data_IF_031353229287
#
_entry.id   IF_031353229287
#
_cell.length_a   1.000
_cell.length_b   1.000
_cell.length_c   1.000
_cell.angle_alpha   90.00
_cell.angle_beta   90.00
_cell.angle_gamma   90.00
#
_symmetry.space_group_name_H-M   'P 1'
#
loop_
_entity.id
_entity.type
_entity.pdbx_description
1 polymer ?
#
# COMPACT_ATOMS: atom_id res chain seq x y z
N UNK A 1 17.87 19.20 23.15
CA UNK A 1 17.60 19.92 21.51
C UNK A 1 19.12 21.48 22.24
N UNK A 2 20.00 21.33 21.62
CA UNK A 2 21.28 21.94 21.96
C UNK A 2 20.41 23.53 21.06
N UNK A 3 20.42 24.46 22.04
CA UNK A 3 20.30 26.31 21.24
C UNK A 3 21.01 26.64 19.90
N UNK A 4 20.30 26.70 18.75
CA UNK A 4 20.61 27.49 17.59
C UNK A 4 22.29 28.19 17.71
N UNK A 5 22.99 28.22 17.88
CA UNK A 5 24.32 28.64 18.31
C UNK A 5 24.44 29.68 16.58
N UNK A 6 24.48 30.80 16.44
CA UNK A 6 24.33 31.34 15.63
C UNK A 6 25.79 31.75 15.13
N UNK A 7 26.30 30.69 14.00
CA UNK A 7 28.05 30.70 13.87
C UNK A 7 28.05 31.48 12.90
N UNK A 8 28.92 31.91 11.64
CA UNK A 8 29.58 31.75 10.44
C UNK A 8 29.01 31.50 9.21
N UNK A 9 29.13 31.57 8.17
CA UNK A 9 28.23 31.09 7.34
C UNK A 9 29.26 29.63 6.41
N UNK A 10 30.41 30.23 6.75
CA UNK A 10 31.54 28.95 6.62
C UNK A 10 30.66 27.34 7.82
N UNK A 11 30.39 28.27 9.12
CA UNK A 11 30.17 27.01 9.76
C UNK A 11 28.97 26.21 9.74
N UNK A 12 28.13 26.88 9.21
CA UNK A 12 26.60 26.76 8.66
C UNK A 12 26.55 25.80 7.99
N UNK A 13 27.73 26.07 6.59
CA UNK A 13 28.00 25.19 5.62
C UNK A 13 28.70 23.89 5.59
N UNK A 14 29.39 23.79 6.77
CA UNK A 14 29.95 22.34 7.47
C UNK A 14 29.31 21.81 8.26
N UNK A 15 28.29 21.98 8.51
CA UNK A 15 27.23 21.13 9.56
C UNK A 15 26.45 20.48 8.01
N UNK A 16 25.83 20.91 6.90
CA UNK A 16 25.36 20.46 5.81
C UNK A 16 25.88 19.24 5.72
N UNK A 17 24.75 18.39 5.18
CA UNK A 17 24.65 17.31 4.76
C UNK A 17 25.82 16.80 3.52
N UNK A 18 25.57 17.30 2.27
CA UNK A 18 26.25 17.30 1.01
C UNK A 18 26.56 18.57 0.41
N UNK A 19 27.53 18.65 0.12
CA UNK A 19 28.56 19.86 -1.04
C UNK A 19 27.51 20.19 -1.82
N UNK A 20 27.11 20.37 -2.13
CA UNK A 20 25.54 20.84 -2.96
C UNK A 20 24.48 21.72 -2.89
N UNK A 21 24.24 20.93 -1.76
CA UNK A 21 23.26 21.82 -0.45
C UNK A 21 23.63 22.62 0.22
N UNK A 22 25.38 23.03 0.09
CA UNK A 22 25.95 23.65 1.16
C UNK A 22 26.48 24.92 0.31
N UNK A 23 25.98 25.69 -0.32
CA UNK A 23 26.12 27.17 -0.96
C UNK A 23 25.33 28.10 -0.48
N UNK A 24 25.45 29.27 -0.93
CA UNK A 24 24.51 30.42 -0.65
C UNK A 24 24.94 31.42 -1.70
N UNK A 25 23.61 31.71 -1.89
CA UNK A 25 23.91 32.92 -2.81
C UNK A 25 23.00 34.52 -2.14
N UNK A 26 24.08 35.70 -2.39
CA UNK A 26 23.99 36.48 -2.07
C UNK A 26 23.20 37.43 -3.08
N UNK A 27 21.62 37.88 -3.11
CA UNK A 27 21.17 38.50 -4.16
C UNK A 27 21.74 40.03 -4.41
N UNK A 28 22.27 40.56 -3.41
CA UNK A 28 22.39 41.82 -3.48
C UNK A 28 23.43 41.70 -4.59
N UNK A 29 24.65 40.96 -3.94
CA UNK A 29 26.06 41.33 -4.86
C UNK A 29 25.78 40.48 -6.16
N UNK A 30 25.01 39.20 -6.06
CA UNK A 30 25.28 38.13 -7.42
C UNK A 30 25.85 37.16 -6.97
N UNK A 31 26.42 37.32 -5.99
CA UNK A 31 27.59 36.25 -5.70
C UNK A 31 27.46 35.19 -5.25
N UNK A 32 27.83 33.84 -5.23
CA UNK A 32 27.67 32.13 -4.50
C UNK A 32 28.87 32.06 -3.51
N UNK A 33 28.74 31.88 -2.60
CA UNK A 33 29.63 31.44 -1.67
C UNK A 33 29.46 30.12 -1.55
N UNK A 34 30.55 29.41 -1.87
CA UNK A 34 31.10 27.71 -1.95
C UNK A 34 31.88 27.54 -1.19
N UNK A 35 32.02 27.46 0.42
CA UNK A 35 32.77 26.64 0.79
C UNK A 35 33.13 24.73 0.53
N UNK A 36 32.48 23.83 0.18
CA UNK A 36 32.68 22.99 -0.08
C UNK A 36 32.63 22.00 -1.65
N UNK A 37 33.38 23.21 -2.82
CA UNK A 37 33.63 22.46 -3.77
C UNK A 37 31.94 21.90 -4.76
N UNK A 38 30.83 22.46 -3.93
CA UNK A 38 29.03 21.89 -4.36
C UNK A 38 28.90 22.70 -5.99
N UNK A 39 29.45 23.74 -6.44
CA UNK A 39 29.34 23.93 -7.95
C UNK A 39 30.20 22.94 -9.13
N UNK A 40 31.53 22.28 -8.39
CA UNK A 40 31.97 21.57 -9.30
C UNK A 40 31.62 20.22 -9.38
N UNK A 41 30.93 19.94 -7.96
CA UNK A 41 30.32 18.30 -7.87
C UNK A 41 28.64 18.67 -8.48
N UNK A 42 28.20 19.55 -8.69
CA UNK A 42 27.14 19.80 -10.09
C UNK A 42 27.49 19.41 -11.07
N UNK A 43 28.21 20.17 -11.34
CA UNK A 43 29.23 20.19 -12.73
C UNK A 43 29.80 18.93 -13.28
N UNK A 44 29.72 17.82 -12.57
CA UNK A 44 30.47 16.48 -12.34
C UNK A 44 29.05 15.60 -11.77
N UNK A 45 28.01 16.35 -11.92
CA UNK A 45 26.76 15.02 -11.43
C UNK A 45 26.93 14.29 -10.54
N UNK A 46 27.72 14.99 -9.25
CA UNK A 46 27.94 13.82 -8.44
C UNK A 46 27.60 14.68 -6.66
N UNK A 47 27.02 13.51 -6.34
CA UNK A 47 26.61 13.84 -4.89
C UNK A 47 27.79 13.18 -3.48
N UNK A 48 28.45 14.40 -2.99
CA UNK A 48 29.45 14.16 -2.07
C UNK A 48 28.82 14.35 -0.64
N UNK A 49 29.25 14.01 0.08
CA UNK A 49 28.94 14.30 1.71
C UNK A 49 29.99 14.90 1.88
N UNK A 50 29.89 15.95 2.98
CA UNK A 50 30.25 16.98 3.25
C UNK A 50 31.03 16.25 4.69
N UNK A 51 32.72 15.82 4.82
CA UNK A 51 32.95 15.78 6.33
C UNK A 51 33.53 14.11 5.97
N UNK A 52 33.98 13.74 6.73
CA UNK A 52 33.80 12.09 7.17
C UNK A 52 32.04 11.42 6.81
N UNK A 53 31.91 10.45 5.76
CA UNK A 53 31.17 10.09 5.29
C UNK A 53 30.59 8.92 6.55
N UNK A 54 31.45 7.99 6.87
CA UNK A 54 30.73 7.09 8.14
C UNK A 54 30.98 7.83 9.24
N UNK A 55 31.13 8.94 10.00
CA UNK A 55 31.24 9.59 10.98
C UNK A 55 29.63 10.57 11.04
N UNK A 56 29.59 11.19 9.89
CA UNK A 56 28.13 11.79 9.24
C UNK A 56 26.98 11.03 9.41
N UNK A 57 27.20 9.60 9.21
CA UNK A 57 25.88 8.34 9.06
C UNK A 57 26.01 8.10 10.54
N UNK A 58 26.94 8.48 11.30
CA UNK A 58 26.82 8.01 12.84
C UNK A 58 25.84 8.96 13.77
N UNK A 59 26.11 10.19 13.67
CA UNK A 59 25.69 11.53 13.99
C UNK A 59 24.19 11.36 13.88
N UNK A 60 23.65 11.36 12.11
CA UNK A 60 22.31 11.26 11.54
C UNK A 60 22.44 10.42 10.39
N UNK A 61 21.67 8.93 10.74
CA UNK A 61 21.48 7.98 9.89
C UNK A 61 20.71 8.26 8.61
N UNK A 62 20.01 8.90 8.98
CA UNK A 62 18.35 9.70 8.07
C UNK A 62 19.22 10.10 6.61
N UNK A 63 21.10 10.78 7.01
CA UNK A 63 21.51 11.13 5.73
C UNK A 63 22.09 9.95 4.58
N UNK A 64 21.52 8.56 5.18
CA UNK A 64 21.45 7.68 3.84
C UNK A 64 20.54 7.83 3.05
N UNK A 65 19.34 7.74 3.53
CA UNK A 65 17.85 7.70 3.21
C UNK A 65 17.80 9.39 2.41
N UNK A 66 18.77 10.36 2.51
CA UNK A 66 18.53 11.43 1.79
C UNK A 66 19.29 11.31 0.91
N UNK A 67 20.73 10.55 0.89
CA UNK A 67 21.71 10.10 -0.29
C UNK A 67 20.92 9.46 -1.27
N UNK A 68 20.16 8.51 -1.27
CA UNK A 68 19.49 7.78 -2.21
C UNK A 68 18.91 8.82 -3.11
N UNK A 69 17.27 9.50 -2.16
CA UNK A 69 16.46 10.25 -2.47
C UNK A 69 17.40 11.62 -3.54
N UNK A 70 18.26 12.44 -3.06
CA UNK A 70 19.01 13.34 -3.59
C UNK A 70 19.42 13.03 -5.06
N UNK A 71 20.43 12.04 -4.94
CA UNK A 71 20.67 11.12 -6.14
C UNK A 71 19.73 10.38 -7.05
N UNK A 72 18.74 10.10 -6.65
CA UNK A 72 17.86 9.61 -7.59
C UNK A 72 17.22 10.99 -8.61
N UNK A 73 16.60 11.73 -7.51
CA UNK A 73 16.33 13.25 -8.02
C UNK A 73 16.83 13.52 -9.13
N UNK A 74 17.74 14.28 -9.13
CA UNK A 74 19.07 14.99 -9.98
C UNK A 74 19.96 14.17 -10.84
N UNK A 75 19.39 12.10 -10.50
CA UNK A 75 20.46 11.98 -12.02
C UNK A 75 21.80 11.17 -11.55
N UNK A 76 22.12 11.83 -9.88
CA UNK A 76 23.54 12.34 -9.69
C UNK A 76 23.95 10.79 -9.60
N UNK A 77 25.79 10.22 -9.26
CA UNK A 77 26.36 9.37 -8.85
C UNK A 77 26.54 9.91 -7.51
N UNK A 78 26.03 9.10 -6.63
CA UNK A 78 26.76 9.22 -5.00
C UNK A 78 28.43 8.81 -5.15
N UNK A 79 29.52 9.85 -4.70
CA UNK A 79 30.91 9.65 -4.59
C UNK A 79 31.01 8.00 -3.74
N UNK A 80 32.43 7.28 -4.34
CA UNK A 80 32.66 6.18 -3.81
C UNK A 80 32.76 6.01 -2.21
N UNK A 81 33.16 7.05 -2.03
CA UNK A 81 33.58 7.38 -0.62
C UNK A 81 32.24 7.57 0.46
N UNK A 82 31.10 8.42 -0.55
CA UNK A 82 29.97 8.33 0.47
C UNK A 82 29.10 7.33 0.66
N UNK A 83 29.02 6.66 -0.58
CA UNK A 83 28.13 5.14 -1.20
C UNK A 83 28.57 4.06 -0.27
N UNK A 84 30.06 3.62 -0.06
CA UNK A 84 30.03 2.50 0.44
C UNK A 84 29.94 2.00 2.06
N UNK A 85 29.90 3.27 2.53
CA UNK A 85 29.75 3.38 4.41
C UNK A 85 28.07 2.46 4.05
N UNK A 86 27.24 3.19 3.21
CA UNK A 86 25.32 3.04 3.18
C UNK A 86 24.75 1.39 3.87
N UNK A 87 25.65 0.80 3.11
CA UNK A 87 25.00 -0.81 3.26
C UNK A 87 25.90 -1.32 5.10
N UNK A 88 26.78 -0.81 4.77
CA UNK A 88 27.53 -1.13 6.37
C UNK A 88 26.74 -0.78 7.58
N UNK A 89 26.26 0.52 7.04
CA UNK A 89 25.86 1.27 8.47
C UNK A 89 24.15 1.29 7.89
N UNK A 90 23.34 0.65 7.65
CA UNK A 90 22.08 0.61 7.06
C UNK A 90 20.95 0.04 8.99
N UNK A 91 22.14 -0.88 9.48
CA UNK A 91 21.54 -1.11 10.58
C UNK A 91 21.47 0.32 11.49
N UNK A 92 21.90 1.25 11.74
CA UNK A 92 21.80 2.69 12.53
C UNK A 92 20.18 3.23 12.03
N UNK A 93 19.54 2.80 10.68
CA UNK A 93 18.36 3.52 10.97
C UNK A 93 17.28 2.91 11.75
N UNK A 94 17.70 1.61 12.54
CA UNK A 94 16.56 1.07 13.25
C UNK A 94 16.97 2.00 15.24
N UNK A 95 17.83 2.61 15.15
CA UNK A 95 17.97 4.20 15.98
C UNK A 95 17.71 5.18 15.72
N UNK A 96 16.98 4.88 14.86
CA UNK A 96 15.87 6.64 14.52
C UNK A 96 14.82 6.49 14.92
N UNK A 97 14.09 7.52 15.36
CA UNK A 97 12.50 7.68 15.63
C UNK A 97 11.86 7.56 14.53
N UNK A 98 10.37 6.27 14.74
CA UNK A 98 10.02 6.16 13.68
C UNK A 98 9.48 6.85 12.46
N UNK A 99 8.86 8.56 13.59
CA UNK A 99 7.62 9.22 12.58
C UNK A 99 8.79 9.43 11.85
N UNK A 100 10.20 9.63 12.72
CA UNK A 100 11.21 10.54 11.56
C UNK A 100 11.40 10.20 9.98
N UNK A 101 11.73 8.46 10.29
CA UNK A 101 11.62 7.64 9.07
C UNK A 101 10.26 7.16 8.51
N UNK A 102 9.26 7.61 8.78
CA UNK A 102 8.12 7.87 8.24
C UNK A 102 7.80 9.12 6.66
N UNK A 103 8.46 9.93 7.75
CA UNK A 103 8.75 11.35 7.14
C UNK A 103 9.40 11.39 6.09
N UNK A 104 10.85 10.93 6.49
CA UNK A 104 11.31 10.41 4.66
C UNK A 104 11.47 10.14 3.65
N UNK A 105 10.43 8.48 4.57
CA UNK A 105 9.83 7.70 3.26
C UNK A 105 8.74 8.14 2.11
N UNK A 106 8.18 8.96 3.08
CA UNK A 106 7.16 10.07 2.32
C UNK A 106 7.95 10.76 1.16
N UNK A 107 8.81 11.35 1.46
CA UNK A 107 9.65 12.33 0.72
C UNK A 107 9.98 11.45 -0.31
N UNK A 108 11.07 9.89 0.10
CA UNK A 108 11.31 9.27 -1.35
C UNK A 108 10.52 9.13 -2.16
N UNK A 109 9.11 8.49 -1.92
CA UNK A 109 7.66 8.01 -2.63
C UNK A 109 7.37 9.47 -3.13
N UNK A 110 7.55 10.51 -2.81
CA UNK A 110 6.82 11.81 -3.34
C UNK A 110 8.04 12.65 -4.14
N UNK A 111 9.31 12.08 -4.36
CA UNK A 111 10.00 13.23 -4.76
C UNK A 111 10.37 13.41 -6.60
N UNK A 112 9.33 12.30 -7.21
CA UNK A 112 8.74 12.67 -8.86
C UNK A 112 10.26 11.34 -9.24
N UNK A 113 10.91 10.82 -8.90
CA UNK A 113 11.73 9.21 -8.72
C UNK A 113 11.37 8.46 -7.98
N UNK A 114 10.50 8.01 -7.89
CA UNK A 114 9.83 6.82 -6.33
C UNK A 114 10.41 5.09 -6.96
N UNK A 115 10.22 5.22 -8.05
CA UNK A 115 10.83 3.20 -8.06
C UNK A 115 12.12 3.81 -8.64
N UNK A 116 12.72 4.35 -8.96
CA UNK A 116 14.14 4.58 -8.73
C UNK A 116 14.93 4.96 -7.20
N UNK A 117 14.51 5.70 -6.46
CA UNK A 117 14.53 5.47 -5.20
C UNK A 117 14.18 3.98 -4.32
N UNK A 118 13.58 3.23 -4.49
CA UNK A 118 12.98 2.18 -3.86
C UNK A 118 14.40 1.16 -4.59
N UNK A 119 14.29 1.01 -5.37
CA UNK A 119 15.46 0.31 -6.40
C UNK A 119 16.94 0.51 -5.51
N UNK A 120 17.02 1.44 -5.38
CA UNK A 120 18.52 2.16 -4.82
C UNK A 120 18.51 1.71 -3.74
N UNK A 121 17.20 1.70 -2.54
CA UNK A 121 16.95 1.10 -1.06
C UNK A 121 17.35 -0.41 -1.21
N UNK A 122 17.35 -0.89 -2.32
CA UNK A 122 16.84 -2.57 -2.16
C UNK A 122 18.36 -2.55 -2.12
N UNK A 123 19.02 -2.24 -3.52
CA UNK A 123 20.64 -2.67 -3.92
C UNK A 123 21.44 -2.26 -2.94
N UNK A 124 20.93 -1.10 -2.04
CA UNK A 124 21.92 -0.53 -0.80
C UNK A 124 21.88 -1.46 0.64
N UNK A 125 20.69 -2.09 0.68
CA UNK A 125 20.14 -2.98 1.64
C UNK A 125 19.67 -1.84 2.86
N UNK A 126 19.02 -0.53 2.56
CA UNK A 126 18.43 -0.21 3.28
C UNK A 126 16.72 -0.27 3.79
N UNK A 127 16.30 -1.24 2.38
CA UNK A 127 15.01 -1.52 2.71
C UNK A 127 14.37 -2.57 4.39
N UNK A 128 14.66 -3.24 4.77
CA UNK A 128 14.60 -4.24 5.52
C UNK A 128 14.98 -3.37 6.44
N UNK A 129 16.43 -2.44 6.64
CA UNK A 129 16.11 -1.50 7.63
C UNK A 129 15.29 -0.44 7.68
N UNK A 130 15.00 0.10 7.19
CA UNK A 130 13.79 1.11 7.16
C UNK A 130 12.35 0.94 7.23
N UNK A 131 11.83 0.05 6.33
CA UNK A 131 10.71 -0.53 7.01
C UNK A 131 10.70 -2.26 6.73
N UNK A 132 10.18 -2.97 7.37
CA UNK A 132 9.75 -4.57 7.13
C UNK A 132 8.78 -4.56 6.04
N UNK A 133 7.78 -3.89 5.75
CA UNK A 133 6.59 -4.23 5.10
C UNK A 133 7.31 -3.50 3.65
N UNK A 134 7.95 -2.77 3.49
CA UNK A 134 8.56 -2.64 1.70
C UNK A 134 9.48 -3.81 1.84
N UNK A 135 11.12 -4.77 2.51
CA UNK A 135 10.90 -5.26 1.92
C UNK A 135 10.42 -6.46 1.85
N UNK A 136 9.37 -6.85 2.98
CA UNK A 136 8.28 -8.24 2.42
C UNK A 136 7.30 -8.27 1.01
N UNK A 137 7.15 -6.67 0.56
CA UNK A 137 6.76 -6.34 -0.38
C UNK A 137 7.84 -6.59 -1.79
N UNK A 138 8.78 -6.34 -1.74
CA UNK A 138 10.24 -6.55 -2.30
C UNK A 138 10.49 -7.68 -2.98
N UNK A 139 10.48 -8.85 -1.45
CA UNK A 139 10.52 -10.43 -1.67
C UNK A 139 9.33 -11.26 -2.63
N UNK A 140 8.60 -11.10 -2.71
CA UNK A 140 7.50 -11.33 -3.49
C UNK A 140 7.36 -10.76 -5.06
N UNK A 141 7.43 -11.63 -6.19
CA UNK A 141 6.59 -11.04 -7.96
C UNK A 141 5.91 -10.52 -7.69
N UNK A 142 4.52 -10.60 -6.81
CA UNK A 142 3.52 -10.05 -7.41
C UNK A 142 3.34 -8.74 -6.13
N UNK A 143 4.11 -8.52 -5.48
CA UNK A 143 4.14 -7.31 -4.26
C UNK A 143 4.99 -6.65 -5.01
N UNK A 144 6.31 -6.94 -5.90
CA UNK A 144 7.32 -6.08 -5.69
C UNK A 144 6.57 -5.47 -7.79
N UNK A 145 5.59 -6.18 -8.46
CA UNK A 145 4.80 -6.00 -9.08
C UNK A 145 3.73 -4.93 -9.35
N UNK A 146 2.91 -4.82 -7.99
CA UNK A 146 2.44 -3.84 -7.40
C UNK A 146 2.55 -2.54 -7.14
N UNK A 147 3.90 -2.99 -6.10
CA UNK A 147 4.41 -1.65 -5.61
C UNK A 147 5.37 -0.58 -6.61
N UNK A 148 5.93 -1.44 -7.69
CA UNK A 148 6.77 -0.96 -9.02
C UNK A 148 5.52 0.12 -9.52
N UNK A 149 4.53 -1.10 -10.06
CA UNK A 149 3.17 -0.04 -10.73
C UNK A 149 2.87 1.20 -9.99
N UNK A 150 2.37 1.20 -8.55
CA UNK A 150 1.87 2.27 -8.07
C UNK A 150 3.08 3.55 -8.39
N UNK A 151 4.12 2.78 -7.83
CA UNK A 151 5.17 4.03 -7.84
C UNK A 151 5.73 5.14 -9.35
N UNK A 152 5.17 4.17 -10.16
CA UNK A 152 5.44 4.44 -11.60
C UNK A 152 4.32 5.90 -11.75
N UNK A 153 2.69 5.20 -11.08
CA UNK A 153 1.63 6.09 -11.89
C UNK A 153 1.97 7.49 -10.59
N UNK A 154 2.62 7.38 -9.64
CA UNK A 154 3.12 8.27 -8.49
C UNK A 154 3.58 8.93 -8.81
N UNK A 155 5.05 8.82 -9.50
CA UNK A 155 6.19 9.64 -10.48
C UNK A 155 5.47 10.20 -11.84
N UNK A 156 4.50 9.93 -12.65
CA UNK A 156 3.62 10.08 -13.86
C UNK A 156 2.83 11.21 -13.02
N UNK A 157 2.12 10.85 -12.40
CA UNK A 157 1.34 12.23 -11.70
C UNK A 157 2.17 13.32 -11.30
N UNK A 158 3.32 13.10 -10.77
CA UNK A 158 3.68 14.19 -10.39
C UNK A 158 4.51 14.81 -11.23
N UNK A 159 4.98 14.21 -12.78
CA UNK A 159 5.68 14.86 -13.28
C UNK A 159 4.89 15.87 -14.19
N UNK A 160 3.10 15.56 -14.12
CA UNK A 160 1.99 16.46 -14.33
C UNK A 160 1.89 17.69 -13.71
N UNK A 161 2.64 17.49 -12.26
CA UNK A 161 2.21 19.15 -11.55
C UNK A 161 0.93 18.28 -10.75
N UNK A 162 0.43 17.24 -10.51
CA UNK A 162 -0.35 16.74 -9.75
C UNK A 162 -0.11 16.30 -8.35
N UNK A 163 -0.99 16.42 -7.38
CA UNK A 163 -0.55 16.01 -5.65
C UNK A 163 -0.76 14.40 -6.02
N UNK A 164 0.33 14.24 -4.77
CA UNK A 164 -0.13 12.68 -4.58
C UNK A 164 -0.65 12.83 -2.54
N UNK A 165 -1.47 11.80 -2.12
CA UNK A 165 -1.91 11.66 -1.37
C UNK A 165 -1.02 10.70 -0.31
N UNK A 166 -0.27 10.92 0.67
CA UNK A 166 0.10 10.11 1.77
C UNK A 166 -0.65 8.58 1.97
N UNK A 167 -2.01 9.06 2.34
CA UNK A 167 -2.97 8.14 2.51
C UNK A 167 -3.21 6.51 1.29
N UNK A 168 -2.67 7.21 -0.06
CA UNK A 168 -2.85 6.03 -1.43
C UNK A 168 -1.73 5.50 -0.87
N UNK A 169 -0.73 6.32 -1.21
CA UNK A 169 0.74 5.69 -0.84
C UNK A 169 1.22 4.50 0.24
N UNK A 170 0.64 4.93 1.36
CA UNK A 170 0.61 3.95 2.51
C UNK A 170 -0.28 2.51 2.39
N UNK A 171 -1.58 3.44 1.66
CA UNK A 171 -2.43 1.60 1.44
C UNK A 171 -2.00 1.28 0.29
N UNK A 172 -1.28 1.79 -0.83
CA UNK A 172 -0.76 0.34 -1.18
C UNK A 172 0.04 -0.28 -1.14
N UNK A 173 1.16 0.10 -0.11
CA UNK A 173 2.31 -1.14 0.70
C UNK A 173 1.35 -1.61 1.60
N UNK A 174 0.46 -1.18 2.26
CA UNK A 174 -0.30 -2.11 3.07
C UNK A 174 -1.11 -2.91 2.57
N UNK A 175 -1.86 -2.90 1.38
CA UNK A 175 -3.08 -3.73 0.45
C UNK A 175 -2.60 -5.65 0.18
N UNK A 176 -1.24 -5.83 0.29
CA UNK A 176 -1.24 -6.90 0.22
C UNK A 176 -1.34 -7.81 1.54
N UNK A 177 -1.18 -7.15 2.50
CA UNK A 177 -1.49 -8.22 3.75
C UNK A 177 -2.98 -7.60 4.04
N UNK A 178 -3.89 -6.47 4.04
CA UNK A 178 -5.22 -6.32 3.48
C UNK A 178 -5.66 -7.60 2.99
N UNK A 179 -5.36 -7.86 1.67
CA UNK A 179 -5.90 -8.97 0.36
C UNK A 179 -5.86 -10.31 1.24
N UNK A 180 -4.37 -10.99 1.80
CA UNK A 180 -4.29 -11.88 2.46
C UNK A 180 -5.13 -12.28 3.68
N UNK A 181 -5.81 -11.24 4.49
CA UNK A 181 -6.87 -11.20 5.99
C UNK A 181 -7.79 -11.30 5.15
N UNK A 182 -8.08 -10.53 4.40
CA UNK A 182 -9.23 -10.44 3.37
C UNK A 182 -9.64 -11.69 3.19
N UNK A 183 -8.68 -12.53 2.22
CA UNK A 183 -9.10 -13.83 2.15
C UNK A 183 -9.07 -15.00 2.95
N UNK A 184 -8.14 -14.82 3.81
CA UNK A 184 -8.18 -15.55 5.17
C UNK A 184 -9.86 -15.79 6.23
N UNK A 185 -10.40 -14.32 6.00
CA UNK A 185 -11.05 -13.83 6.61
C UNK A 185 -12.51 -14.59 6.17
N UNK A 186 -12.56 -14.63 4.80
CA UNK A 186 -13.50 -15.55 3.57
C UNK A 186 -13.52 -16.66 4.16
N UNK A 187 -12.39 -17.19 4.07
CA UNK A 187 -12.66 -18.66 3.80
C UNK A 187 -12.40 -19.54 4.96
N UNK A 188 -11.82 -18.59 5.76
CA UNK A 188 -11.72 -19.50 7.62
C UNK A 188 -12.61 -19.24 8.93
N UNK A 189 -13.18 -17.95 8.45
CA UNK A 189 -13.91 -17.73 9.47
C UNK A 189 -15.55 -17.49 8.86
N UNK A 190 -15.85 -17.94 7.83
CA UNK A 190 -16.74 -17.46 6.67
C UNK A 190 -17.74 -16.36 6.91
N UNK A 191 -16.62 -15.48 7.10
CA UNK A 191 -17.07 -13.98 7.04
C UNK A 191 -18.11 -13.57 5.39
N UNK A 192 -18.99 -12.98 5.70
CA UNK A 192 -19.58 -12.13 3.77
C UNK A 192 -18.43 -11.61 3.31
N UNK A 193 -18.15 -11.04 1.93
CA UNK A 193 -16.99 -10.24 1.51
C UNK A 193 -16.76 -8.88 1.86
N UNK A 194 -17.76 -8.25 2.01
CA UNK A 194 -17.80 -6.92 2.56
C UNK A 194 -17.28 -7.03 4.31
N UNK A 195 -17.89 -7.84 5.06
CA UNK A 195 -17.64 -7.89 6.60
C UNK A 195 -15.43 -8.69 6.75
N UNK A 196 -15.68 -9.19 6.02
CA UNK A 196 -14.18 -9.73 5.96
C UNK A 196 -13.21 -8.51 5.64
N UNK A 197 -13.83 -8.21 4.16
CA UNK A 197 -12.19 -6.62 4.31
C UNK A 197 -12.24 -5.60 5.29
N UNK A 198 -13.86 -5.67 6.09
CA UNK A 198 -13.27 -4.66 7.02
C UNK A 198 -12.86 -5.06 7.87
N UNK A 199 -13.18 -6.32 8.80
CA UNK A 199 -11.95 -6.68 9.55
C UNK A 199 -11.06 -6.97 8.99
N UNK A 200 -10.32 -7.00 8.37
CA UNK A 200 -8.79 -7.26 7.73
C UNK A 200 -8.71 -6.18 7.36
N UNK A 201 -9.26 -4.87 7.37
CA UNK A 201 -8.42 -3.52 7.12
C UNK A 201 -8.41 -3.05 9.05
N UNK A 202 -9.33 -3.67 9.35
CA UNK A 202 -8.63 -2.88 10.87
C UNK A 202 -7.76 -3.49 11.46
N UNK A 203 -7.49 -4.93 11.44
CA UNK A 203 -7.00 -5.86 11.58
C UNK A 203 -5.19 -5.07 11.61
N UNK A 204 -5.16 -5.11 9.91
CA UNK A 204 -3.56 -4.31 9.46
C UNK A 204 -3.39 -3.00 10.05
N UNK A 205 -4.70 -2.23 10.35
CA UNK A 205 -4.28 -0.55 10.70
C UNK A 205 -4.14 -0.68 12.13
N UNK A 206 -4.61 -1.85 12.90
CA UNK A 206 -3.74 -1.60 14.73
C UNK A 206 -2.67 -2.55 14.56
N UNK A 207 -2.45 -3.44 13.73
CA UNK A 207 -0.75 -4.14 13.74
C UNK A 207 0.05 -3.25 13.62
N UNK A 208 -0.01 -2.94 11.67
CA UNK A 208 0.87 -1.90 11.17
C UNK A 208 1.06 -0.33 11.51
N UNK A 209 -0.06 -0.28 11.14
CA UNK A 209 0.35 1.83 11.75
C UNK A 209 0.85 2.04 13.40
N UNK A 210 0.85 1.28 14.10
CA UNK A 210 1.68 1.35 15.46
C UNK A 210 3.18 0.90 14.86
N UNK A 211 3.62 0.25 14.36
CA UNK A 211 5.03 -0.28 14.06
C UNK A 211 5.29 0.79 13.17
N UNK A 212 4.73 1.44 12.13
CA UNK A 212 5.20 2.08 10.94
C UNK A 212 4.86 3.76 11.77
N UNK A 213 4.38 4.20 13.04
CA UNK A 213 4.07 5.64 12.70
C UNK A 213 3.04 6.19 12.22
N UNK A 214 2.42 5.21 11.39
CA UNK A 214 1.18 6.49 10.63
C UNK A 214 0.24 7.48 11.06
N UNK A 215 0.13 8.48 10.85
CA UNK A 215 -0.72 9.36 11.23
C UNK A 215 -2.13 8.97 11.03
N UNK A 216 -3.15 9.31 12.17
CA UNK A 216 -4.22 9.07 12.69
C UNK A 216 -5.08 9.32 11.31
N UNK A 217 -4.86 10.67 11.15
CA UNK A 217 -6.12 10.93 9.64
C UNK A 217 -5.41 10.08 8.59
N UNK A 218 -4.57 9.49 8.57
CA UNK A 218 -4.31 8.86 6.82
C UNK A 218 -4.73 7.78 7.17
N UNK A 219 -4.91 7.12 8.24
CA UNK A 219 -5.69 5.54 9.03
C UNK A 219 -7.18 5.47 8.25
N UNK A 220 -7.66 6.56 8.55
CA UNK A 220 -9.08 6.51 8.15
C UNK A 220 -9.79 6.22 6.55
N UNK A 221 -8.48 7.54 5.82
CA UNK A 221 -8.59 7.49 4.55
C UNK A 221 -8.29 6.52 3.70
N UNK A 222 -7.12 5.49 4.90
CA UNK A 222 -7.06 4.27 4.10
C UNK A 222 -7.58 3.03 3.66
N UNK A 223 -8.36 2.86 5.22
CA UNK A 223 -9.32 2.55 5.79
C UNK A 223 -10.61 2.21 4.65
N UNK A 224 -11.07 3.72 4.49
CA UNK A 224 -12.19 4.17 3.56
C UNK A 224 -11.71 3.40 2.07
N UNK A 225 -10.49 3.70 1.52
CA UNK A 225 -9.83 3.17 0.04
C UNK A 225 -10.31 1.92 -0.13
N UNK A 226 -9.42 1.20 1.10
CA UNK A 226 -9.57 -0.10 1.15
C UNK A 226 -10.92 -1.04 1.33
N UNK A 227 -11.75 -0.38 1.89
CA UNK A 227 -13.72 -1.00 1.70
C UNK A 227 -14.02 -0.30 0.18
N UNK A 228 -13.83 0.65 -0.32
CA UNK A 228 -14.07 1.54 -1.43
C UNK A 228 -14.48 -0.20 -2.59
N UNK A 229 -12.81 -0.56 -2.45
CA UNK A 229 -12.75 -1.99 -3.29
C UNK A 229 -13.74 -3.09 -3.22
N UNK A 230 -14.07 -3.57 -2.56
CA UNK A 230 -14.72 -4.59 -1.99
C UNK A 230 -16.29 -3.66 -2.77
N UNK A 231 -16.70 -2.83 -2.12
CA UNK A 231 -18.06 -1.95 -2.91
C UNK A 231 -17.93 -1.41 -4.32
N UNK A 232 -16.34 -1.55 -5.40
CA UNK A 232 -15.82 -1.00 -6.78
C UNK A 232 -16.20 -2.90 -7.41
N UNK A 233 -15.99 -3.74 -6.12
CA UNK A 233 -16.64 -4.95 -6.82
C UNK A 233 -18.22 -5.27 -7.24
N UNK A 234 -19.05 -4.35 -6.75
CA UNK A 234 -20.47 -4.40 -6.71
C UNK A 234 -20.88 -3.33 -7.58
N UNK A 235 -21.64 -3.92 -8.90
CA UNK A 235 -22.30 -3.35 -9.78
C UNK A 235 -23.99 -2.96 -9.41
N UNK A 236 -24.50 -3.33 -8.33
CA UNK A 236 -25.72 -3.90 -8.42
C UNK A 236 -26.30 -2.70 -7.78
N UNK A 237 -27.90 -2.51 -7.54
CA UNK A 237 -28.40 -1.65 -6.85
C UNK A 237 -28.13 -0.10 -7.15
N UNK A 238 -28.37 0.46 -5.59
CA UNK A 238 -28.00 2.18 -5.22
C UNK A 238 -26.48 2.12 -5.46
N UNK A 239 -25.69 1.22 -5.12
CA UNK A 239 -24.34 1.56 -5.07
C UNK A 239 -23.49 2.06 -6.25
N UNK A 240 -23.96 2.23 -7.04
CA UNK A 240 -23.33 2.72 -8.34
C UNK A 240 -23.03 3.91 -7.88
N UNK A 241 -24.23 4.57 -7.60
CA UNK A 241 -24.52 6.00 -7.98
C UNK A 241 -24.39 6.64 -6.48
N UNK A 242 -24.51 5.87 -5.59
CA UNK A 242 -23.47 6.38 -4.03
C UNK A 242 -21.77 6.45 -4.31
N UNK A 243 -21.50 5.42 -5.01
CA UNK A 243 -19.88 4.93 -5.00
C UNK A 243 -19.38 5.63 -5.34
N UNK A 244 -20.04 6.57 -7.04
CA UNK A 244 -19.67 7.14 -7.83
C UNK A 244 -19.53 9.30 -7.51
N UNK A 245 -20.65 9.53 -6.59
CA UNK A 245 -20.68 10.87 -5.72
C UNK A 245 -19.66 10.87 -4.35
N UNK A 246 -18.82 9.44 -4.38
CA UNK A 246 -18.40 9.70 -2.88
C UNK A 246 -16.62 10.40 -3.02
N UNK A 247 -16.55 11.34 -2.32
CA UNK A 247 -15.42 12.15 -2.24
C UNK A 247 -14.38 11.71 -2.57
N UNK A 248 -13.40 10.62 -2.38
CA UNK A 248 -12.64 9.70 -2.57
C UNK A 248 -12.73 9.01 -3.98
N UNK A 249 -13.87 8.47 -4.62
CA UNK A 249 -14.04 8.06 -5.56
C UNK A 249 -12.99 7.56 -6.56
N UNK A 250 -12.24 9.07 -6.55
CA UNK A 250 -11.35 9.22 -7.69
C UNK A 250 -9.75 7.96 -7.48
N UNK A 251 -9.64 8.57 -6.17
CA UNK A 251 -8.45 7.62 -5.07
C UNK A 251 -9.31 6.23 -5.16
N UNK A 252 -10.54 5.72 -5.30
CA UNK A 252 -11.03 4.32 -4.60
C UNK A 252 -10.87 3.63 -6.57
N UNK A 253 -10.89 4.22 -7.31
CA UNK A 253 -11.12 4.13 -8.76
C UNK A 253 -9.64 3.69 -9.46
N UNK A 254 -8.63 4.99 -9.08
CA UNK A 254 -7.13 4.71 -9.46
C UNK A 254 -6.37 3.55 -8.62
N UNK A 255 -6.74 3.10 -7.31
CA UNK A 255 -6.63 1.61 -7.05
C UNK A 255 -7.05 0.62 -7.36
N UNK A 256 -8.30 0.86 -8.19
CA UNK A 256 -8.50 -0.19 -8.78
C UNK A 256 -7.89 -0.31 -9.74
N UNK A 257 -8.07 0.63 -10.94
CA UNK A 257 -7.06 0.30 -12.05
C UNK A 257 -5.65 -0.29 -11.62
N UNK A 258 -4.85 -0.19 -10.91
CA UNK A 258 -4.11 -0.62 -9.89
C UNK A 258 -3.70 -2.34 -10.01
N UNK A 259 -4.99 -2.67 -9.34
CA UNK A 259 -5.47 -3.76 -9.02
C UNK A 259 -5.55 -4.79 -10.42
N UNK A 260 -6.18 -4.14 -11.16
CA UNK A 260 -6.55 -4.56 -12.59
C UNK A 260 -5.64 -4.97 -13.83
N UNK A 261 -4.60 -4.00 -13.41
CA UNK A 261 -2.71 -3.94 -13.90
C UNK A 261 -2.30 -4.89 -13.54
N UNK A 262 -2.22 -5.32 -12.40
CA UNK A 262 -1.69 -7.00 -12.39
C UNK A 262 -2.66 -8.17 -11.93
N UNK A 263 -3.53 -8.10 -12.38
CA UNK A 263 -4.44 -9.24 -12.66
C UNK A 263 -5.63 -9.41 -11.11
N UNK A 264 -5.60 -8.63 -10.57
CA UNK A 264 -5.85 -9.41 -9.24
C UNK A 264 -7.91 -8.94 -9.56
N UNK A 265 -8.14 -8.13 -10.51
CA UNK A 265 -9.53 -7.81 -10.51
C UNK A 265 -9.26 -7.69 -12.19
N UNK A 266 -10.55 -8.47 -13.11
CA UNK A 266 -10.58 -8.36 -14.24
C UNK A 266 -10.66 -7.07 -14.91
N UNK A 267 -9.70 -6.69 -16.37
CA UNK A 267 -9.90 -5.35 -16.32
C UNK A 267 -11.52 -4.66 -17.10
N UNK A 268 -12.50 -5.55 -17.39
CA UNK A 268 -13.64 -5.00 -17.58
C UNK A 268 -14.43 -4.65 -16.15
N UNK A 269 -14.02 -4.54 -15.12
CA UNK A 269 -14.55 -3.79 -14.47
C UNK A 269 -14.05 -2.27 -14.00
N UNK A 270 -12.39 -1.84 -14.22
CA UNK A 270 -12.53 -0.49 -14.01
C UNK A 270 -13.60 0.22 -15.74
N UNK A 271 -13.28 -0.59 -16.66
CA UNK A 271 -13.71 -0.56 -17.76
C UNK A 271 -14.97 0.16 -17.66
N UNK A 272 -15.90 -0.65 -16.58
CA UNK A 272 -17.67 -0.59 -16.46
C UNK A 272 -17.47 0.62 -15.71
N UNK A 273 -16.44 0.76 -14.61
CA UNK A 273 -17.26 2.15 -13.86
C UNK A 273 -16.68 3.36 -14.65
N UNK A 274 -15.85 3.13 -15.64
CA UNK A 274 -15.10 4.57 -16.59
C UNK A 274 -16.78 4.75 -17.49
N UNK A 275 -16.83 4.06 -18.04
CA UNK A 275 -18.27 4.23 -18.76
C UNK A 275 -19.45 4.50 -18.24
N UNK A 276 -19.86 3.77 -16.80
CA UNK A 276 -20.94 4.00 -15.98
C UNK A 276 -20.29 5.80 -15.41
N UNK A 277 -19.80 6.37 -15.31
CA UNK A 277 -19.25 7.84 -14.74
C UNK A 277 -19.32 8.47 -15.43
N UNK A 278 -19.23 8.39 -17.10
CA UNK A 278 -19.42 8.93 -18.44
C UNK A 278 -21.06 8.90 -18.83
N UNK A 279 -22.07 8.07 -18.49
CA UNK A 279 -23.08 7.65 -18.99
C UNK A 279 -24.07 8.26 -18.82
N UNK A 280 -24.86 8.79 -19.39
CA UNK A 280 -26.19 9.50 -18.88
C UNK A 280 -26.96 8.47 -17.74
N UNK A 281 -28.19 9.11 -17.51
CA UNK A 281 -29.34 8.18 -16.58
C UNK A 281 -29.79 7.36 -16.97
N UNK A 282 -30.10 7.31 -18.27
CA UNK A 282 -30.87 6.01 -19.25
C UNK A 282 -30.13 5.01 -19.48
N UNK A 283 -28.79 4.74 -19.76
CA UNK A 283 -27.75 4.58 -20.14
C UNK A 283 -27.09 3.45 -18.16
N UNK A 284 -26.89 4.29 -17.53
CA UNK A 284 -26.41 3.70 -16.01
C UNK A 284 -27.66 3.26 -15.42
N UNK A 285 -29.25 3.37 -15.90
CA UNK A 285 -29.92 2.37 -15.38
C UNK A 285 -30.03 0.81 -16.21
N UNK A 286 -29.70 0.55 -18.01
CA UNK A 286 -29.53 -0.43 -18.21
C UNK A 286 -27.89 -1.19 -18.25
N UNK A 287 -26.80 -0.14 -17.38
CA UNK A 287 -26.04 -1.05 -17.25
C UNK A 287 -25.66 -1.67 -15.60
N UNK A 288 -26.47 -0.97 -15.16
CA UNK A 288 -26.89 -1.73 -13.41
C UNK A 288 -28.13 -3.02 -13.79
N UNK A 289 -28.52 -3.17 -14.59
CA UNK A 289 -30.31 -3.92 -14.99
C UNK A 289 -28.97 -4.92 -15.76
N UNK A 290 -27.71 -4.79 -16.41
CA UNK A 290 -27.14 -6.08 -17.22
C UNK A 290 -26.25 -6.89 -16.32
N UNK A 291 -25.82 -6.17 -15.42
CA UNK A 291 -24.73 -6.17 -14.37
C UNK A 291 -25.86 -6.98 -12.99
N UNK A 292 -26.55 -6.67 -12.86
CA UNK A 292 -28.01 -7.99 -12.25
C UNK A 292 -28.42 -9.19 -12.77
N UNK A 293 -28.14 -8.95 -14.20
CA UNK A 293 -28.69 -10.04 -14.47
C UNK A 293 -27.51 -11.04 -14.58
N UNK A 294 -26.29 -10.66 -15.50
CA UNK A 294 -24.87 -11.21 -15.06
C UNK A 294 -24.44 -11.60 -13.63
N UNK A 295 -25.05 -11.34 -12.57
CA UNK A 295 -24.79 -11.46 -11.14
C UNK A 295 -25.51 -12.60 -10.56
N UNK A 296 -27.05 -12.52 -11.05
CA UNK A 296 -28.01 -13.69 -10.99
C UNK A 296 -28.22 -15.18 -11.49
N UNK A 297 -27.37 -15.30 -12.74
CA UNK A 297 -26.51 -16.12 -13.72
C UNK A 297 -25.40 -16.81 -12.99
N UNK A 298 -24.47 -16.14 -12.46
CA UNK A 298 -23.35 -16.68 -12.00
C UNK A 298 -23.71 -17.02 -10.52
N UNK A 299 -24.65 -16.63 -9.78
CA UNK A 299 -25.22 -17.19 -8.93
C UNK A 299 -25.80 -18.20 -9.04
N UNK A 300 -26.78 -18.63 -10.02
CA UNK A 300 -27.06 -19.76 -10.53
C UNK A 300 -26.19 -20.97 -10.65
N UNK A 301 -25.54 -20.44 -11.75
CA UNK A 301 -24.40 -21.68 -11.74
C UNK A 301 -23.61 -21.73 -10.91
N UNK A 302 -23.55 -21.22 -9.95
CA UNK A 302 -22.59 -21.60 -8.61
C UNK A 302 -23.65 -22.60 -7.86
N UNK A 303 -25.23 -22.12 -7.76
CA UNK A 303 -25.72 -23.21 -7.27
C UNK A 303 -25.71 -24.54 -7.62
N UNK A 304 -25.80 -24.52 -9.09
CA UNK A 304 -26.10 -25.54 -9.86
C UNK A 304 -24.56 -26.93 -9.77
N UNK A 305 -23.55 -26.18 -9.66
CA UNK A 305 -22.54 -26.56 -9.49
C UNK A 305 -22.22 -27.20 -8.46
N UNK A 306 -22.81 -26.78 -6.98
CA UNK A 306 -22.77 -27.26 -5.26
C UNK A 306 -23.58 -28.48 -5.48
N UNK A 307 -24.93 -28.23 -6.34
CA UNK A 307 -25.74 -29.65 -6.05
C UNK A 307 -24.96 -30.61 -6.63
N UNK A 308 -24.62 -30.20 -8.06
CA UNK A 308 -23.95 -31.84 -9.10
C UNK A 308 -22.67 -32.51 -7.82
N UNK A 309 -21.97 -31.49 -7.23
CA UNK A 309 -20.83 -32.12 -6.71
C UNK A 309 -21.54 -32.69 -5.09
N UNK A 310 -22.62 -32.23 -4.84
CA UNK A 310 -23.21 -33.12 -3.57
C UNK A 310 -23.83 -34.38 -4.08
N UNK A 311 -24.50 -34.84 -5.26
CA UNK A 311 -24.96 -35.77 -5.80
C UNK A 311 -24.04 -36.92 -5.93
N UNK A 312 -22.92 -37.15 -6.82
CA UNK A 312 -21.82 -37.99 -6.06
C UNK A 312 -21.32 -38.27 -5.03
N UNK A 313 -21.92 -38.35 -3.60
CA UNK A 313 -21.13 -38.56 -2.34
C UNK A 313 -22.01 -39.29 -1.94
N UNK A 314 -23.02 -39.27 -2.46
CA UNK A 314 -24.08 -40.22 -1.98
C UNK A 314 -24.83 -41.70 -2.77
N UNK A 315 -23.90 -42.73 -2.86
CA UNK A 315 -24.24 -44.01 -3.32
C UNK A 315 -24.02 -44.56 -1.34
N UNK A 316 -25.46 -45.24 -1.29
CA UNK A 316 -25.37 -46.08 -0.18
C UNK A 316 -25.11 -47.45 -0.43
N UNK A 317 -23.83 -48.04 -0.19
CA UNK A 317 -23.63 -49.50 -0.39
C UNK A 317 -24.95 -50.17 0.73
N UNK A 318 -26.08 -50.74 -0.20
CA UNK A 318 -27.00 -51.41 0.64
C UNK A 318 -26.52 -52.95 1.06
N UNK A 319 -27.04 -52.98 2.12
CA UNK A 319 -27.31 -54.21 3.06
C UNK A 319 -28.30 -53.92 4.23
N UNK A 320 -29.52 -55.27 3.73
CA UNK A 320 -31.19 -54.82 3.85
C UNK A 320 -30.78 -55.79 4.98
N UNK A 321 -31.04 -55.79 6.06
CA UNK A 321 -30.85 -56.69 7.67
C UNK A 321 -32.54 -56.18 7.70
N UNK A 322 -33.80 -57.38 7.44
CA UNK A 322 -34.92 -57.28 8.04
C UNK A 322 -34.68 -57.63 9.48
N UNK A 323 -35.17 -56.58 10.00
CA UNK A 323 -36.00 -57.31 11.33
C UNK A 323 -37.52 -57.01 11.83
N UNK A 324 -37.64 -58.17 12.30
CA UNK A 324 -39.06 -57.90 12.44
C UNK A 324 -40.07 -57.11 13.55
N UNK A 325 -41.20 -56.57 13.28
CA UNK A 325 -42.02 -56.22 13.49
C UNK A 325 -42.42 -57.10 14.92
N UNK A 326 -42.41 -56.08 16.42
CA UNK A 326 -42.87 -56.88 17.67
C UNK A 326 -43.37 -55.64 17.95
N UNK A 327 -44.59 -55.34 18.44
CA UNK A 327 -45.58 -54.72 19.02
C UNK A 327 -44.98 -54.94 20.37
N UNK A 328 -45.52 -54.15 21.49
CA UNK A 328 -46.19 -54.45 23.12
C UNK A 328 -47.38 -53.36 23.00
N UNK A 329 -48.34 -53.97 23.56
CA UNK A 329 -49.58 -53.55 24.31
C UNK A 329 -49.44 -52.03 25.00
N UNK A 330 -50.60 -51.31 24.57
CA UNK A 330 -50.92 -50.53 26.05
C UNK A 330 -51.08 -50.78 27.43
N UNK A 331 -50.93 -50.30 28.69
CA UNK A 331 -51.42 -50.61 29.73
C UNK A 331 -51.82 -49.08 29.90
N UNK A 332 -52.90 -49.02 30.77
CA UNK A 332 -53.46 -47.39 31.02
C UNK A 332 -52.83 -47.73 32.54
N UNK A 333 -53.33 -46.56 33.14
CA UNK A 333 -53.61 -45.74 34.48
C UNK A 333 -52.47 -45.79 35.66
N UNK A 334 -52.47 -45.01 36.54
CA UNK A 334 -53.32 -43.78 37.13
C UNK A 334 -52.38 -43.22 38.82
N UNK A 335 -52.52 -41.86 38.99
CA UNK A 335 -52.86 -41.42 40.07
C UNK A 335 -51.60 -41.42 40.94
N UNK A 336 -51.37 -40.30 41.22
CA UNK A 336 -51.61 -39.71 42.89
C UNK A 336 -50.44 -39.03 43.53
N UNK A 337 -50.35 -37.41 43.35
CA UNK A 337 -50.85 -36.94 45.00
C UNK A 337 -49.17 -36.39 46.05
N UNK A 338 -47.72 -35.86 45.59
CA UNK A 338 -47.74 -35.05 46.62
C UNK A 338 -47.04 -34.36 46.36
#
# INVERSE_FOLDING_TARGET
ISDNVFGEMWEDAARRDFTINAMYYDPATEEVYDYHHGFEDIARHRLRMIGEPAERYREDPVRMLRAVRISAKLGFQIEPATEKPISRMAKLLKNVPTARLVDEVLKLLTCGHAVECVKRLRDDGLSAALLPVLDHLLSSPEGEEFLMLALRRTDERLAIGKKISPFFLFGTLLWPQVKRRWQYNEETRGLSRIAALHEAAVEVLETECHTISIQRRFQADMHDLWLMQGRLERRTGKNPYTLSQHPKYRAGYDFLLLRSQVGEVPESLPQWWDAFANADDDTRIAMIREAQAEARQTADQARRGRVAEGSDASQPSGERRRRSRRRPRRRTAREGQE
#
